data_IF_497956592087
#
_entry.id   IF_497956592087
#
_cell.length_a   1.000
_cell.length_b   1.000
_cell.length_c   1.000
_cell.angle_alpha   90.00
_cell.angle_beta   90.00
_cell.angle_gamma   90.00
#
_symmetry.space_group_name_H-M   'P 1'
#
loop_
_entity.id
_entity.type
_entity.pdbx_description
1 polymer ?
#
# COMPACT_ATOMS: atom_id res chain seq x y z
N UNK A 1 -10.67 6.03 -4.20
CA UNK A 1 -10.21 5.62 -5.94
C UNK A 1 -11.07 5.85 -6.70
N UNK A 2 -10.85 6.14 -8.17
CA UNK A 2 -11.77 6.39 -9.38
C UNK A 2 -13.14 7.36 -8.73
N UNK A 3 -12.71 8.56 -8.05
CA UNK A 3 -13.84 9.23 -7.81
C UNK A 3 -14.55 8.99 -6.66
N UNK A 4 -14.04 7.90 -5.83
CA UNK A 4 -14.82 7.00 -4.92
C UNK A 4 -15.53 6.35 -5.47
N UNK A 5 -15.07 5.77 -6.72
CA UNK A 5 -16.07 4.76 -7.45
C UNK A 5 -17.51 5.62 -8.20
N UNK A 6 -17.05 6.80 -8.05
CA UNK A 6 -17.85 7.80 -9.02
C UNK A 6 -18.81 8.77 -8.08
N UNK A 7 -18.71 8.37 -6.63
CA UNK A 7 -19.64 8.98 -5.95
C UNK A 7 -19.38 10.60 -5.57
N UNK A 8 -18.18 11.02 -5.70
CA UNK A 8 -17.51 12.16 -5.06
C UNK A 8 -16.17 11.92 -4.26
N UNK A 9 -15.29 11.97 -5.11
CA UNK A 9 -13.99 11.77 -4.43
C UNK A 9 -13.73 12.80 -3.05
N UNK A 10 -14.24 13.39 -2.19
CA UNK A 10 -14.09 14.92 -1.70
C UNK A 10 -15.25 14.68 -0.41
N UNK A 11 -16.09 14.40 -1.06
CA UNK A 11 -17.67 13.83 0.01
C UNK A 11 -16.89 12.58 0.63
N UNK A 12 -17.00 11.59 -0.11
CA UNK A 12 -17.06 10.16 0.32
C UNK A 12 -15.90 10.93 1.54
N UNK A 13 -14.41 11.06 1.12
CA UNK A 13 -12.87 10.96 2.16
C UNK A 13 -13.58 11.42 3.32
N UNK A 14 -14.66 12.79 3.45
CA UNK A 14 -15.07 12.97 4.39
C UNK A 14 -16.06 12.66 5.15
N UNK A 15 -17.04 11.84 4.49
CA UNK A 15 -18.04 10.67 5.19
C UNK A 15 -17.16 9.73 5.94
N UNK A 16 -16.11 9.18 5.23
CA UNK A 16 -15.06 8.02 5.74
C UNK A 16 -15.07 8.88 7.33
N UNK A 17 -13.96 9.89 6.91
CA UNK A 17 -13.62 10.55 7.80
C UNK A 17 -14.12 10.71 9.49
N UNK A 18 -15.16 11.46 9.15
CA UNK A 18 -16.64 11.44 9.97
C UNK A 18 -16.72 10.13 11.03
N UNK A 19 -16.88 8.41 9.68
CA UNK A 19 -16.53 7.29 10.29
C UNK A 19 -15.92 6.50 11.06
N UNK A 20 -14.43 7.72 11.42
CA UNK A 20 -13.54 7.48 12.30
C UNK A 20 -12.23 6.67 11.54
N UNK A 21 -12.35 6.84 9.64
CA UNK A 21 -11.30 6.43 8.98
C UNK A 21 -9.94 7.51 9.62
N UNK A 22 -8.77 7.45 9.69
CA UNK A 22 -7.67 7.81 9.62
C UNK A 22 -6.44 7.79 8.74
N UNK A 23 -6.93 6.72 7.83
CA UNK A 23 -5.61 6.50 6.68
C UNK A 23 -7.25 6.29 5.23
N UNK A 24 -6.73 7.19 4.46
CA UNK A 24 -7.13 6.79 3.15
C UNK A 24 -6.08 6.52 1.88
N UNK A 25 -7.21 5.55 1.33
CA UNK A 25 -6.16 4.97 -0.26
C UNK A 25 -6.66 5.48 -1.53
N UNK A 26 -5.98 6.01 -2.32
CA UNK A 26 -6.01 6.48 -3.55
C UNK A 26 -5.47 5.42 -4.82
N UNK A 27 -5.71 5.90 -5.90
CA UNK A 27 -4.86 5.52 -6.79
C UNK A 27 -4.29 5.44 -7.57
N UNK A 28 -3.95 7.22 -7.69
CA UNK A 28 -3.06 8.49 -8.31
C UNK A 28 -2.74 9.22 -7.40
N UNK A 29 -1.49 10.02 -7.89
CA UNK A 29 -1.47 11.01 -7.37
C UNK A 29 -2.36 12.04 -7.31
N UNK A 30 -2.92 12.48 -8.92
CA UNK A 30 -4.06 13.15 -8.89
C UNK A 30 -5.05 13.62 -7.80
N UNK A 31 -5.66 12.22 -7.31
CA UNK A 31 -6.49 12.03 -6.67
C UNK A 31 -6.22 12.17 -5.20
N UNK A 32 -4.88 12.38 -4.85
CA UNK A 32 -4.47 12.35 -3.50
C UNK A 32 -3.89 14.29 -3.58
N UNK A 33 -3.75 14.61 -4.72
CA UNK A 33 -3.73 16.00 -5.00
C UNK A 33 -4.81 16.94 -4.56
N UNK A 34 -6.33 15.99 -4.85
CA UNK A 34 -7.60 16.85 -4.89
C UNK A 34 -8.06 16.56 -3.24
N UNK A 35 -7.61 15.51 -2.83
CA UNK A 35 -8.09 15.58 -1.22
C UNK A 35 -6.87 16.53 -0.54
N UNK A 36 -5.87 16.61 -0.69
CA UNK A 36 -4.98 17.48 0.13
C UNK A 36 -5.41 19.57 -0.60
N UNK A 37 -6.05 19.39 -1.89
CA UNK A 37 -6.54 20.65 -2.14
C UNK A 37 -7.84 21.32 -1.65
N UNK A 38 -8.34 19.92 -0.80
CA UNK A 38 -9.80 20.04 -0.60
C UNK A 38 -9.39 20.13 1.23
N UNK A 39 -8.25 20.27 2.05
CA UNK A 39 -7.84 20.27 3.39
C UNK A 39 -7.88 19.18 3.86
N UNK A 40 -7.80 17.95 3.28
CA UNK A 40 -8.23 16.88 3.91
C UNK A 40 -6.63 16.38 4.45
N UNK A 41 -6.55 16.45 5.48
CA UNK A 41 -5.03 16.29 6.33
C UNK A 41 -4.83 14.49 7.15
N UNK A 42 -5.99 14.40 6.90
CA UNK A 42 -5.31 12.74 7.33
C UNK A 42 -4.33 11.77 6.41
N UNK A 43 -3.94 10.82 6.53
CA UNK A 43 -2.54 9.48 5.97
C UNK A 43 -3.43 9.63 4.38
N UNK A 44 -2.89 9.70 3.73
CA UNK A 44 -3.34 9.67 2.47
C UNK A 44 -2.37 8.68 1.68
N UNK A 45 -2.63 7.11 1.43
CA UNK A 45 -1.85 6.94 0.44
C UNK A 45 -1.97 6.12 -0.68
N UNK A 46 -0.91 6.16 -1.33
CA UNK A 46 -1.39 6.27 -3.00
C UNK A 46 -0.64 5.22 -3.15
N UNK A 47 -1.33 4.32 -4.42
CA UNK A 47 -1.00 2.97 -4.95
C UNK A 47 -0.51 3.20 -6.18
N UNK A 48 -0.14 4.16 -6.93
CA UNK A 48 0.73 4.02 -8.28
C UNK A 48 1.96 4.38 -8.09
N UNK A 49 2.63 3.42 -9.36
CA UNK A 49 4.28 2.83 -9.19
C UNK A 49 4.88 4.30 -10.36
N UNK A 50 4.73 5.38 -9.28
CA UNK A 50 4.92 6.57 -10.23
C UNK A 50 5.85 7.32 -8.79
N UNK A 51 6.57 6.69 -8.19
CA UNK A 51 7.19 7.70 -6.94
C UNK A 51 8.37 7.77 -7.54
N UNK A 52 9.23 7.33 -8.05
CA UNK A 52 10.66 7.32 -8.39
C UNK A 52 10.86 8.83 -9.09
N UNK A 53 9.39 8.72 -9.83
CA UNK A 53 9.29 10.54 -10.76
C UNK A 53 8.87 11.32 -9.81
N UNK A 54 8.25 11.34 -8.84
CA UNK A 54 7.42 12.59 -8.35
C UNK A 54 7.49 12.25 -6.78
N UNK A 55 8.28 11.96 -6.17
CA UNK A 55 8.64 11.34 -4.89
C UNK A 55 8.99 12.89 -3.94
N UNK A 56 9.59 13.99 -4.35
CA UNK A 56 9.26 15.14 -4.31
C UNK A 56 8.19 16.04 -3.53
N UNK A 57 7.11 15.72 -4.45
CA UNK A 57 5.38 16.03 -4.28
C UNK A 57 4.79 15.12 -3.09
N UNK A 58 5.12 13.94 -3.35
CA UNK A 58 4.73 13.03 -2.02
C UNK A 58 5.45 14.06 -0.71
N UNK A 59 6.58 13.74 -0.71
CA UNK A 59 7.30 14.54 0.58
C UNK A 59 6.59 16.05 0.73
N UNK A 60 6.60 16.66 -0.10
CA UNK A 60 6.01 18.21 0.01
C UNK A 60 4.16 18.48 0.51
N UNK A 61 3.99 17.36 -0.19
CA UNK A 61 2.04 17.26 0.32
C UNK A 61 1.91 16.00 1.72
N UNK A 62 3.04 15.52 2.06
CA UNK A 62 2.61 14.47 3.22
C UNK A 62 2.12 13.38 2.62
N UNK A 63 2.39 12.87 1.22
CA UNK A 63 1.15 11.53 0.87
C UNK A 63 2.34 10.16 1.35
N UNK A 64 1.77 9.22 1.47
CA UNK A 64 2.70 7.89 1.58
C UNK A 64 2.76 6.78 0.47
N UNK A 65 3.77 6.74 -0.08
CA UNK A 65 3.92 5.90 -1.14
C UNK A 65 3.41 4.72 -1.01
N UNK A 66 2.72 3.51 -1.95
CA UNK A 66 2.82 2.25 -1.71
C UNK A 66 3.96 1.93 -2.98
N UNK A 67 4.82 1.25 -2.52
CA UNK A 67 6.17 0.83 -2.92
C UNK A 67 5.39 -0.25 -3.75
N UNK A 68 5.23 -0.29 -4.78
CA UNK A 68 5.15 -1.61 -5.65
C UNK A 68 6.74 -2.49 -6.79
N UNK A 69 7.41 -1.78 -6.63
CA UNK A 69 8.63 -2.40 -7.56
C UNK A 69 10.26 -2.08 -6.34
N UNK A 70 11.19 -2.80 -7.38
CA UNK A 70 12.87 -2.52 -6.94
C UNK A 70 13.32 -1.38 -7.06
N UNK A 71 12.74 -0.58 -8.37
CA UNK A 71 13.21 0.62 -8.44
C UNK A 71 12.50 2.01 -7.59
N UNK A 72 11.63 2.02 -6.73
CA UNK A 72 10.74 2.13 -6.21
C UNK A 72 11.32 2.40 -4.77
N UNK A 73 11.67 1.40 -4.34
CA UNK A 73 12.09 0.94 -3.37
C UNK A 73 13.34 1.23 -2.69
N UNK A 74 14.57 1.19 -4.36
CA UNK A 74 15.76 1.75 -4.17
C UNK A 74 15.71 3.60 -3.97
N UNK A 75 14.61 3.97 -4.54
CA UNK A 75 14.42 5.54 -4.76
C UNK A 75 14.18 5.99 -3.17
N UNK A 76 13.12 4.94 -2.44
CA UNK A 76 12.94 5.89 -0.86
C UNK A 76 13.67 5.70 -0.21
N UNK A 77 14.26 4.09 -0.08
CA UNK A 77 15.97 3.94 0.75
C UNK A 77 16.80 4.96 0.80
N UNK A 78 17.29 5.82 -0.51
CA UNK A 78 18.24 6.78 -1.27
C UNK A 78 18.01 7.96 -0.68
N UNK A 79 16.43 8.76 -0.29
CA UNK A 79 16.01 9.37 0.64
C UNK A 79 15.91 9.65 1.72
N UNK A 80 15.61 8.25 2.35
CA UNK A 80 14.79 7.73 3.86
C UNK A 80 14.52 9.07 4.64
N UNK A 81 13.40 9.34 4.45
CA UNK A 81 12.89 10.80 4.55
C UNK A 81 11.54 11.01 4.67
N UNK A 82 10.35 9.60 4.65
CA UNK A 82 8.98 9.62 5.10
C UNK A 82 8.93 8.52 4.77
N UNK A 83 7.65 7.66 5.56
CA UNK A 83 7.06 6.91 6.00
C UNK A 83 6.65 6.44 4.33
N UNK A 84 6.71 5.16 4.30
CA UNK A 84 6.28 4.18 3.11
C UNK A 84 5.30 2.87 3.42
N UNK A 85 4.58 2.59 2.60
CA UNK A 85 3.91 0.96 2.91
C UNK A 85 4.72 0.33 1.12
N UNK A 86 4.31 -0.91 2.05
CA UNK A 86 5.29 -2.26 0.72
C UNK A 86 4.45 -2.91 0.45
N UNK A 87 3.73 -2.89 -0.74
CA UNK A 87 3.13 -3.84 -1.57
C UNK A 87 3.92 -5.13 -1.72
N UNK A 88 3.19 -6.11 -1.74
CA UNK A 88 4.00 -7.47 -2.37
C UNK A 88 3.19 -8.47 -2.74
N UNK A 89 3.56 -8.68 -3.84
CA UNK A 89 3.07 -9.88 -4.51
C UNK A 89 2.78 -11.12 -4.22
N UNK A 90 1.73 -11.80 -3.85
CA UNK A 90 1.16 -13.16 -3.32
C UNK A 90 0.72 -14.08 -4.30
N UNK A 91 -0.22 -13.59 -5.51
CA UNK A 91 -0.71 -14.47 -6.44
C UNK A 91 -1.80 -13.59 -7.16
N UNK A 92 -1.90 -12.15 -7.19
CA UNK A 92 -2.59 -11.15 -8.18
C UNK A 92 -2.11 -10.84 -9.27
N UNK A 93 -0.43 -10.54 -9.47
CA UNK A 93 -0.05 -11.16 -10.74
C UNK A 93 -0.12 -9.31 -11.15
N UNK A 94 -0.34 -8.28 -10.66
CA UNK A 94 -0.25 -6.87 -10.98
C UNK A 94 0.31 -5.89 -10.47
N UNK A 95 0.66 -5.91 -9.09
CA UNK A 95 1.61 -4.66 -8.72
C UNK A 95 1.92 -5.07 -7.39
N UNK A 96 3.12 -5.53 -6.78
CA UNK A 96 3.95 -5.66 -5.99
C UNK A 96 5.36 -6.53 -5.85
N UNK A 97 6.55 -6.38 -4.88
CA UNK A 97 7.11 -7.24 -4.88
C UNK A 97 7.24 -8.45 -4.59
N UNK A 98 7.91 -9.14 -5.99
CA UNK A 98 7.99 -10.73 -5.72
C UNK A 98 8.68 -10.99 -4.40
N UNK A 99 8.31 -12.38 -3.50
CA UNK A 99 8.93 -12.58 -2.68
C UNK A 99 10.80 -12.93 -3.00
N UNK A 100 11.02 -13.10 -3.85
CA UNK A 100 12.31 -12.87 -4.05
C UNK A 100 12.82 -11.89 -4.26
N UNK A 101 12.51 -10.72 -4.49
CA UNK A 101 13.48 -9.57 -4.58
C UNK A 101 12.93 -9.08 -3.03
N UNK A 102 12.07 -9.31 -2.35
CA UNK A 102 11.61 -8.67 -0.96
C UNK A 102 13.32 -9.73 -0.10
N UNK A 103 12.93 -10.04 -0.37
CA UNK A 103 13.87 -11.94 0.33
C UNK A 103 15.78 -10.79 -0.10
N UNK A 104 15.78 -10.70 -1.03
CA UNK A 104 16.68 -10.02 -1.65
C UNK A 104 17.16 -8.52 -0.95
N UNK A 105 16.46 -7.80 -1.41
CA UNK A 105 16.32 -6.71 -0.19
C UNK A 105 16.71 -6.45 1.22
N UNK A 106 16.25 -7.97 1.91
CA UNK A 106 16.25 -8.11 3.09
C UNK A 106 17.50 -8.50 3.40
N UNK A 107 18.13 -9.42 2.75
CA UNK A 107 19.84 -10.29 2.77
C UNK A 107 20.63 -8.87 2.58
N UNK A 108 20.01 -7.92 1.81
CA UNK A 108 21.31 -6.12 1.84
C UNK A 108 21.18 -5.28 2.64
N UNK A 109 19.84 -5.87 3.66
CA UNK A 109 20.09 -5.00 4.60
C UNK A 109 19.35 -3.37 4.55
N UNK A 110 18.60 -3.63 3.39
CA UNK A 110 17.59 -2.45 2.95
C UNK A 110 17.10 -2.12 3.81
N UNK A 111 16.30 -2.85 4.74
CA UNK A 111 14.85 -2.68 5.21
C UNK A 111 15.33 -2.69 7.00
N UNK A 112 16.77 -2.74 7.29
CA UNK A 112 17.48 -2.23 8.68
C UNK A 112 17.77 -0.75 8.58
N UNK A 113 17.73 -0.01 7.59
CA UNK A 113 17.78 1.55 7.29
C UNK A 113 16.37 2.03 7.44
N UNK A 114 15.42 1.40 6.43
CA UNK A 114 14.50 1.82 6.09
C UNK A 114 13.10 1.12 6.32
N UNK A 115 12.61 0.19 7.56
CA UNK A 115 11.59 -0.46 7.36
C UNK A 115 10.43 0.51 6.94
N UNK A 116 9.49 -0.88 6.25
CA UNK A 116 7.54 -0.09 5.92
C UNK A 116 7.18 0.00 7.42
N UNK A 117 6.00 0.80 6.94
CA UNK A 117 5.36 1.10 8.33
C UNK A 117 4.19 0.07 8.40
N UNK A 118 3.86 -0.34 6.93
CA UNK A 118 2.61 -1.81 6.71
C UNK A 118 3.53 -2.59 5.23
N UNK A 119 3.50 -3.21 5.29
CA UNK A 119 3.17 -4.43 4.64
C UNK A 119 1.99 -4.73 4.19
N UNK A 120 1.68 -5.02 2.97
CA UNK A 120 0.25 -5.10 1.96
C UNK A 120 -0.11 -6.06 0.69
N UNK A 121 -1.01 -6.20 0.70
CA UNK A 121 -1.24 -7.42 -0.48
C UNK A 121 -2.45 -7.45 -0.76
N UNK A 122 -2.99 -8.11 -1.92
CA UNK A 122 -4.55 -8.24 -1.98
C UNK A 122 -4.43 -9.28 -2.70
N UNK A 123 -5.97 -10.15 -2.20
CA UNK A 123 -6.22 -11.47 -2.03
C UNK A 123 -7.24 -11.14 -3.83
N UNK A 124 -6.78 -12.21 -4.47
CA UNK A 124 -7.68 -12.60 -5.88
C UNK A 124 -8.85 -13.12 -6.40
N UNK A 125 -9.32 -13.84 -5.14
CA UNK A 125 -10.53 -14.45 -4.85
C UNK A 125 -11.12 -14.43 -3.80
N UNK A 126 -11.23 -12.78 -3.13
CA UNK A 126 -11.47 -13.07 -1.69
C UNK A 126 -13.21 -12.98 -1.63
N UNK A 127 -13.82 -12.83 -2.93
CA UNK A 127 -15.30 -13.09 -3.04
C UNK A 127 -15.54 -14.70 -2.59
N UNK A 128 -14.59 -15.42 -3.00
CA UNK A 128 -15.04 -17.26 -3.50
C UNK A 128 -14.34 -17.84 -2.24
N UNK A 129 -14.61 -17.50 -0.61
CA UNK A 129 -13.83 -17.88 0.34
C UNK A 129 -14.06 -19.16 0.52
N UNK A 130 -13.96 -20.36 -0.30
CA UNK A 130 -13.99 -21.77 -1.03
C UNK A 130 -12.58 -21.93 -1.93
N UNK A 131 -12.29 -20.80 -2.18
CA UNK A 131 -11.42 -20.51 -3.26
C UNK A 131 -9.70 -20.74 -2.65
N UNK A 132 -9.48 -22.03 -2.74
CA UNK A 132 -7.62 -22.55 -2.39
C UNK A 132 -6.73 -21.67 -2.50
N UNK A 133 -6.51 -20.70 -3.47
CA UNK A 133 -5.81 -19.62 -3.76
C UNK A 133 -5.90 -18.78 -3.12
N UNK A 134 -6.91 -18.24 -1.85
CA UNK A 134 -6.89 -17.40 -1.16
C UNK A 134 -6.13 -17.69 0.31
N UNK A 135 -6.04 -19.12 0.80
CA UNK A 135 -5.31 -19.65 1.30
C UNK A 135 -3.60 -19.61 1.04
N UNK A 136 -3.15 -19.77 -0.27
CA UNK A 136 -2.41 -19.95 -0.63
C UNK A 136 -1.58 -18.47 -0.77
N UNK A 137 -2.35 -17.43 -1.26
CA UNK A 137 -2.17 -16.14 -1.30
C UNK A 137 -1.76 -15.49 0.52
N UNK A 138 -2.16 -16.09 1.45
CA UNK A 138 -2.13 -15.63 3.38
C UNK A 138 -1.32 -16.44 3.99
N UNK A 139 -0.73 -17.80 2.67
CA UNK A 139 0.77 -18.20 3.54
C UNK A 139 1.67 -17.43 2.82
N UNK A 140 2.04 -16.87 1.93
CA UNK A 140 3.21 -16.08 1.03
C UNK A 140 3.12 -14.93 1.76
N UNK A 141 1.51 -14.30 2.08
CA UNK A 141 1.74 -13.18 2.60
C UNK A 141 2.41 -13.33 4.11
N UNK A 142 2.29 -14.19 4.85
CA UNK A 142 2.40 -14.45 5.89
C UNK A 142 4.20 -14.64 6.06
N UNK A 143 4.60 -15.68 4.92
CA UNK A 143 6.67 -15.75 4.66
C UNK A 143 7.26 -14.07 4.94
N UNK A 144 6.32 -13.20 4.14
CA UNK A 144 7.12 -11.90 4.04
C UNK A 144 7.02 -11.40 5.12
N UNK A 145 5.49 -11.23 6.09
CA UNK A 145 5.47 -10.65 7.24
C UNK A 145 6.06 -10.88 8.28
N UNK A 146 6.55 -13.01 8.45
CA UNK A 146 7.57 -12.69 9.57
C UNK A 146 9.11 -12.86 8.95
N UNK A 147 8.90 -12.72 8.02
CA UNK A 147 10.70 -11.80 7.45
C UNK A 147 10.76 -10.61 7.35
N UNK A 148 10.19 -9.78 7.68
CA UNK A 148 9.90 -8.54 7.64
C UNK A 148 9.75 -7.63 8.59
N UNK A 149 8.34 -8.17 9.53
CA UNK A 149 8.20 -7.98 10.52
C UNK A 149 7.77 -6.13 11.15
N UNK A 150 6.99 -5.89 10.32
CA UNK A 150 6.85 -4.68 10.15
C UNK A 150 5.46 -4.41 10.88
N UNK A 151 5.39 -3.09 11.50
CA UNK A 151 4.35 -2.94 12.67
C UNK A 151 3.08 -3.03 12.14
N UNK A 152 2.73 -3.11 11.16
CA UNK A 152 1.28 -3.53 10.38
C UNK A 152 1.20 -4.69 9.15
N UNK A 153 0.10 -5.51 8.84
CA UNK A 153 -0.05 -5.72 8.00
C UNK A 153 -1.27 -5.82 7.55
N UNK A 154 -1.38 -5.47 5.75
CA UNK A 154 -2.69 -5.54 5.50
C UNK A 154 -3.15 -7.06 4.12
N UNK A 155 -3.76 -7.52 4.83
CA UNK A 155 -3.64 -8.38 2.76
C UNK A 155 -5.39 -8.57 2.99
N UNK A 156 -5.98 -8.17 3.49
CA UNK A 156 -7.54 -8.04 2.93
C UNK A 156 -8.21 -6.62 2.43
N UNK A 157 -9.01 -6.87 0.98
CA UNK A 157 -9.50 -6.10 1.01
C UNK A 157 -11.36 -6.13 1.15
N UNK A 158 -12.26 -5.34 0.84
CA UNK A 158 -13.53 -5.19 1.87
C UNK A 158 -14.09 -7.06 1.52
N UNK A 159 -14.49 -7.64 0.61
CA UNK A 159 -14.58 -8.76 0.63
C UNK A 159 -14.01 -10.20 1.11
N UNK A 160 -12.45 -9.85 1.66
CA UNK A 160 -11.65 -10.45 1.96
C UNK A 160 -11.59 -10.23 4.23
N UNK A 161 -12.45 -9.36 4.23
CA UNK A 161 -12.97 -8.94 5.67
C UNK A 161 -13.69 -9.96 6.35
N UNK A 162 -14.35 -10.71 5.31
CA UNK A 162 -15.47 -12.00 5.54
C UNK A 162 -14.74 -13.44 6.08
N UNK A 163 -13.82 -13.24 5.40
CA UNK A 163 -12.63 -14.46 5.29
C UNK A 163 -12.11 -15.07 6.60
N UNK A 164 -11.97 -14.28 7.83
CA UNK A 164 -11.49 -14.24 9.28
C UNK A 164 -10.53 -14.12 8.91
#
# INVERSE_FOLDING_TARGET
KSDAYGLGLVEIARALIDAGCDLLFVANLHEALILRSSHIEQAVAVFCDEFTRFGQCYRSKGLIPVINNGAELEAINATARQAYFLNVETGLSRLGLAFVDVRRAYLSGTFDRYSPLVVLSHLACSERVADATNVVQRNRFQKIYDLLRPTRGSLAASAGVWLG
#
